data_IF_336457771880
#
_entry.id   IF_336457771880
#
_cell.length_a   1.000
_cell.length_b   1.000
_cell.length_c   1.000
_cell.angle_alpha   90.00
_cell.angle_beta   90.00
_cell.angle_gamma   90.00
#
_symmetry.space_group_name_H-M   'P 1'
#
loop_
_entity.id
_entity.type
_entity.pdbx_description
1 polymer ?
#
# COMPACT_ATOMS: atom_id res chain seq x y z
N UNK A 1 0.29 39.93 60.68
CA UNK A 1 -0.87 40.15 59.47
C UNK A 1 -1.19 39.36 58.90
N UNK A 2 -2.42 39.18 58.42
CA UNK A 2 -3.12 38.01 57.54
C UNK A 2 -4.00 38.72 56.71
N UNK A 3 -4.07 37.93 55.84
CA UNK A 3 -5.00 37.75 54.65
C UNK A 3 -5.68 38.89 53.97
N UNK A 4 -5.72 38.91 52.65
CA UNK A 4 -6.96 38.10 52.15
C UNK A 4 -6.65 38.37 50.54
N UNK A 5 -7.04 37.42 50.12
CA UNK A 5 -7.44 36.92 48.91
C UNK A 5 -8.49 37.39 47.92
N UNK A 6 -8.32 37.97 46.91
CA UNK A 6 -9.09 37.97 45.68
C UNK A 6 -8.83 36.83 44.36
N UNK A 7 -9.63 36.13 44.11
CA UNK A 7 -9.89 35.44 42.83
C UNK A 7 -10.46 35.80 41.67
N UNK A 8 -10.05 36.42 40.71
CA UNK A 8 -11.21 37.41 39.87
C UNK A 8 -11.19 36.29 38.70
N UNK A 9 -12.44 35.33 39.14
CA UNK A 9 -12.81 34.82 38.00
C UNK A 9 -13.44 35.60 36.57
N UNK A 10 -12.24 35.04 35.45
CA UNK A 10 -12.38 35.35 34.13
C UNK A 10 -12.76 33.99 33.07
N UNK A 11 -14.17 34.06 33.07
CA UNK A 11 -14.50 33.40 31.78
C UNK A 11 -14.18 33.89 30.34
N UNK A 12 -13.16 32.94 30.27
CA UNK A 12 -12.99 32.84 28.63
C UNK A 12 -13.77 32.31 27.92
N UNK A 13 -14.88 32.97 26.87
CA UNK A 13 -15.60 32.05 26.23
C UNK A 13 -14.95 31.96 24.47
N UNK A 14 -14.18 31.24 24.10
CA UNK A 14 -13.84 30.44 23.37
C UNK A 14 -14.59 29.93 21.97
N UNK A 15 -14.78 31.41 21.29
CA UNK A 15 -15.49 30.80 20.26
C UNK A 15 -14.90 29.80 19.14
N UNK A 16 -15.62 28.76 18.96
CA UNK A 16 -15.00 27.75 18.07
C UNK A 16 -14.91 28.42 17.14
N UNK A 17 -14.05 29.06 16.30
CA UNK A 17 -13.18 29.55 14.74
C UNK A 17 -13.18 27.78 14.53
N UNK A 18 -14.07 27.10 13.89
CA UNK A 18 -13.36 26.06 12.67
C UNK A 18 -11.87 26.25 12.03
N UNK A 19 -11.14 26.14 12.92
CA UNK A 19 -9.49 25.71 12.29
C UNK A 19 -9.70 24.61 11.08
N UNK A 20 -10.18 24.69 9.81
CA UNK A 20 -9.81 23.84 8.82
C UNK A 20 -8.43 23.80 8.68
N UNK A 21 -8.29 22.42 9.34
CA UNK A 21 -6.87 22.09 9.29
C UNK A 21 -6.76 21.97 7.59
N UNK A 22 -5.10 22.59 7.02
CA UNK A 22 -4.93 22.21 5.77
C UNK A 22 -4.86 21.39 5.14
N UNK A 23 -6.09 20.54 4.77
CA UNK A 23 -6.42 19.91 3.40
C UNK A 23 -4.73 19.82 2.30
N UNK A 24 -3.74 18.85 3.41
CA UNK A 24 -2.84 18.52 2.26
C UNK A 24 -3.24 18.32 1.11
N UNK A 25 -2.97 19.33 -0.10
CA UNK A 25 -2.86 19.08 -1.33
C UNK A 25 -2.86 18.03 -1.81
N UNK A 26 -3.61 16.86 -2.55
CA UNK A 26 -3.15 15.68 -2.64
C UNK A 26 -2.24 15.88 -4.10
N UNK A 27 -0.91 16.15 -3.41
CA UNK A 27 -0.03 16.12 -4.42
C UNK A 27 -0.66 15.49 -5.49
N UNK A 28 -0.70 16.10 -6.67
CA UNK A 28 -1.43 15.33 -7.85
C UNK A 28 -0.60 14.01 -8.24
N UNK A 29 -1.57 12.57 -8.42
CA UNK A 29 -1.20 11.75 -8.20
C UNK A 29 0.47 11.48 -9.25
N UNK A 30 1.29 11.17 -8.81
CA UNK A 30 1.99 11.00 -9.92
C UNK A 30 1.14 9.89 -11.21
N UNK A 31 1.30 9.91 -12.46
CA UNK A 31 1.23 9.47 -13.51
C UNK A 31 0.91 8.15 -13.80
N UNK A 32 -0.22 7.64 -13.67
CA UNK A 32 0.09 5.82 -14.14
C UNK A 32 0.67 5.22 -14.91
N UNK A 33 1.47 6.07 -15.52
CA UNK A 33 2.17 5.44 -16.59
C UNK A 33 3.67 5.35 -16.05
N UNK A 34 4.00 6.47 -14.98
CA UNK A 34 5.14 6.23 -14.18
C UNK A 34 5.47 5.36 -13.58
N UNK A 35 3.89 4.60 -12.46
CA UNK A 35 4.18 3.51 -11.40
C UNK A 35 4.57 2.12 -12.50
N UNK A 36 3.51 2.12 -13.55
CA UNK A 36 3.68 1.09 -14.81
C UNK A 36 5.39 0.78 -15.21
N UNK A 37 6.28 2.15 -14.86
CA UNK A 37 7.59 1.81 -15.03
C UNK A 37 8.32 1.16 -14.15
N UNK A 38 7.74 1.65 -12.56
CA UNK A 38 8.30 1.09 -11.41
C UNK A 38 8.08 -0.12 -11.47
N UNK A 39 6.50 -0.47 -11.79
CA UNK A 39 6.21 -2.15 -11.66
C UNK A 39 6.95 -3.09 -12.28
N UNK A 40 7.24 -2.32 -13.12
CA UNK A 40 8.35 -3.49 -14.41
C UNK A 40 9.59 -3.64 -13.71
N UNK A 41 10.37 -2.18 -13.25
CA UNK A 41 11.39 -2.61 -12.91
C UNK A 41 11.71 -2.82 -11.38
N UNK A 42 10.44 -3.37 -10.74
CA UNK A 42 10.22 -4.08 -9.44
C UNK A 42 10.13 -5.81 -9.74
N UNK A 43 9.73 -5.89 -11.00
CA UNK A 43 9.51 -7.32 -11.49
C UNK A 43 10.92 -7.94 -11.51
N UNK A 44 11.60 -7.00 -12.49
CA UNK A 44 12.78 -7.76 -12.98
C UNK A 44 13.73 -7.50 -11.95
N UNK A 45 13.38 -6.78 -10.86
CA UNK A 45 14.54 -6.90 -9.78
C UNK A 45 13.96 -8.04 -8.96
N UNK A 46 12.81 -8.83 -9.05
CA UNK A 46 12.69 -10.04 -8.33
C UNK A 46 13.14 -11.04 -8.76
N UNK A 47 13.08 -11.20 -10.56
CA UNK A 47 13.79 -12.13 -10.98
C UNK A 47 15.44 -12.01 -11.06
N UNK A 48 16.35 -11.06 -10.66
CA UNK A 48 17.39 -10.81 -10.63
C UNK A 48 17.96 -11.42 -9.18
N UNK A 49 16.47 -11.67 -8.17
CA UNK A 49 17.05 -12.07 -7.02
C UNK A 49 16.94 -13.83 -6.78
N UNK A 50 16.41 -13.99 -7.97
CA UNK A 50 16.13 -15.53 -8.17
C UNK A 50 17.35 -16.65 -8.14
N UNK A 51 18.35 -16.50 -9.20
CA UNK A 51 19.88 -16.95 -9.32
C UNK A 51 20.85 -16.52 -7.86
N UNK A 52 20.33 -15.91 -7.42
CA UNK A 52 21.49 -15.51 -6.36
C UNK A 52 20.87 -16.51 -4.76
N UNK A 53 19.77 -16.58 -4.87
CA UNK A 53 18.89 -17.70 -4.05
C UNK A 53 18.85 -18.88 -4.41
N UNK A 54 19.21 -19.20 -5.95
CA UNK A 54 19.29 -20.61 -6.27
C UNK A 54 21.26 -21.19 -5.39
N UNK A 55 21.95 -20.01 -5.54
CA UNK A 55 23.17 -20.21 -5.01
C UNK A 55 23.50 -21.03 -3.38
N UNK A 56 21.89 -20.82 -2.86
CA UNK A 56 22.29 -20.92 -1.16
C UNK A 56 22.07 -22.50 -0.83
N UNK A 57 22.55 -23.04 -0.38
CA UNK A 57 22.70 -24.22 -0.11
C UNK A 57 22.18 -24.73 1.85
N UNK A 58 20.83 -24.19 1.60
CA UNK A 58 20.71 -24.32 2.52
C UNK A 58 20.62 -25.88 3.73
N UNK A 59 20.47 -27.07 2.68
CA UNK A 59 20.63 -28.22 3.27
C UNK A 59 21.70 -28.78 3.86
N UNK A 60 23.37 -28.15 2.80
CA UNK A 60 24.54 -28.35 3.15
C UNK A 60 24.88 -27.22 4.87
N UNK A 61 23.74 -26.25 5.17
CA UNK A 61 23.64 -25.33 6.07
C UNK A 61 23.56 -26.82 7.35
N UNK A 62 22.71 -27.55 7.42
CA UNK A 62 22.26 -28.09 8.54
C UNK A 62 23.43 -29.20 8.77
N UNK A 63 24.19 -29.76 7.91
CA UNK A 63 24.97 -30.30 8.23
C UNK A 63 26.81 -29.39 8.99
N UNK A 64 26.24 -28.11 9.02
CA UNK A 64 26.89 -27.44 9.85
C UNK A 64 26.27 -26.65 11.14
N UNK A 65 25.29 -27.53 11.71
CA UNK A 65 24.83 -26.89 12.37
C UNK A 65 23.49 -25.97 12.35
N UNK A 66 22.94 -25.48 11.40
CA UNK A 66 21.85 -25.00 11.19
C UNK A 66 20.81 -25.57 11.37
N UNK A 67 19.32 -24.51 11.42
CA UNK A 67 18.17 -25.44 11.54
C UNK A 67 17.96 -25.70 10.29
N UNK A 68 17.14 -27.31 10.30
CA UNK A 68 16.80 -27.58 8.87
C UNK A 68 15.36 -26.86 8.38
N UNK A 69 14.83 -25.85 9.31
CA UNK A 69 13.90 -24.85 8.51
C UNK A 69 14.41 -24.40 7.50
N UNK A 70 15.89 -23.70 7.89
CA UNK A 70 16.48 -23.10 6.39
C UNK A 70 16.02 -23.43 4.81
N UNK A 71 16.03 -24.66 4.74
CA UNK A 71 15.31 -25.10 3.42
C UNK A 71 14.43 -24.98 3.14
N UNK A 72 13.02 -24.97 4.11
CA UNK A 72 11.69 -24.74 3.77
C UNK A 72 11.68 -23.30 3.35
N UNK A 73 12.48 -22.37 4.52
CA UNK A 73 12.18 -20.40 4.18
C UNK A 73 12.96 -20.62 3.06
N UNK A 74 13.95 -20.96 2.46
CA UNK A 74 14.59 -21.07 1.29
C UNK A 74 13.95 -21.15 0.29
N UNK A 75 13.12 -22.27 -0.03
CA UNK A 75 12.35 -22.73 -0.99
C UNK A 75 10.56 -21.87 -0.79
N UNK A 76 10.50 -21.23 0.28
CA UNK A 76 9.33 -20.48 0.17
C UNK A 76 9.99 -18.99 -0.25
N UNK A 77 10.80 -18.74 -0.19
CA UNK A 77 11.47 -17.00 -0.90
C UNK A 77 11.68 -17.33 -2.05
N UNK A 78 12.01 -18.87 -2.83
CA UNK A 78 12.07 -18.70 -4.38
C UNK A 78 10.65 -18.31 -4.95
N UNK A 79 9.83 -19.25 -4.50
CA UNK A 79 8.33 -19.22 -4.19
C UNK A 79 7.62 -17.56 -4.58
N UNK A 80 7.97 -17.39 -3.44
CA UNK A 80 7.37 -15.85 -3.00
C UNK A 80 7.73 -14.78 -4.00
N UNK A 81 9.40 -14.57 -4.44
CA UNK A 81 10.10 -14.04 -5.24
C UNK A 81 9.47 -14.30 -6.45
N UNK A 82 9.31 -15.44 -7.28
CA UNK A 82 8.72 -15.49 -8.68
C UNK A 82 7.18 -15.03 -8.21
N UNK A 83 6.40 -15.13 -7.36
CA UNK A 83 4.85 -14.59 -7.38
C UNK A 83 4.82 -13.52 -7.70
N UNK A 84 5.96 -12.47 -6.65
CA UNK A 84 6.37 -10.80 -6.89
C UNK A 84 6.43 -10.45 -8.24
N UNK A 85 7.86 -11.58 -9.16
CA UNK A 85 8.40 -10.89 -10.33
C UNK A 85 6.70 -10.60 -11.17
N UNK A 86 5.86 -11.89 -11.15
CA UNK A 86 4.70 -12.33 -11.87
C UNK A 86 3.50 -11.28 -11.31
N UNK A 87 3.18 -11.06 -9.99
CA UNK A 87 2.38 -10.10 -9.53
C UNK A 87 2.74 -8.52 -10.47
N UNK A 88 3.96 -8.09 -9.71
CA UNK A 88 4.21 -6.83 -10.36
C UNK A 88 4.40 -6.73 -11.85
N UNK A 89 4.38 -7.31 -12.85
CA UNK A 89 4.80 -7.29 -13.99
C UNK A 89 2.89 -7.58 -14.61
N UNK A 90 1.86 -7.98 -13.81
CA UNK A 90 0.84 -8.14 -14.07
C UNK A 90 -0.19 -6.77 -13.67
N UNK A 91 0.45 -6.21 -12.53
CA UNK A 91 0.17 -4.77 -12.04
C UNK A 91 0.50 -3.88 -13.23
N UNK A 92 1.30 -3.81 -13.37
CA UNK A 92 2.22 -3.03 -14.16
C UNK A 92 0.77 -2.37 -15.35
N UNK A 93 0.15 -3.73 -15.91
CA UNK A 93 -0.74 -3.32 -17.06
C UNK A 93 -2.06 -2.98 -16.56
N UNK A 94 -2.31 -2.56 -15.36
CA UNK A 94 -3.78 -2.14 -14.27
C UNK A 94 -2.92 -1.57 -13.42
N UNK A 95 -2.35 -0.28 -13.24
CA UNK A 95 -1.60 0.03 -11.39
C UNK A 95 -2.52 0.70 -10.63
N UNK A 96 -3.84 0.84 -11.41
CA UNK A 96 -4.89 1.35 -10.95
C UNK A 96 -6.09 0.74 -9.67
N UNK A 97 -5.56 -0.72 -10.12
CA UNK A 97 -5.65 -1.98 -8.95
C UNK A 97 -5.27 -1.78 -7.85
N UNK A 98 -5.95 -1.13 -6.15
CA UNK A 98 -5.61 -0.89 -5.52
C UNK A 98 -5.43 -1.96 -4.11
N UNK A 99 -6.07 -3.10 -4.56
CA UNK A 99 -6.40 -4.52 -3.84
C UNK A 99 -4.89 -5.22 -4.18
N UNK A 100 -4.53 -4.92 -5.70
CA UNK A 100 -3.54 -6.00 -6.02
C UNK A 100 -2.35 -5.20 -5.95
N UNK A 101 -2.60 -3.64 -5.33
CA UNK A 101 -1.49 -3.40 -4.95
C UNK A 101 -1.03 -3.28 -3.79
N UNK A 102 -2.20 -3.43 -2.97
CA UNK A 102 -1.08 -4.09 -1.61
C UNK A 102 -1.08 -5.15 -1.35
N UNK A 103 -1.68 -6.18 -2.06
CA UNK A 103 -1.36 -8.22 -2.19
C UNK A 103 0.07 -7.41 -2.56
N UNK A 104 0.38 -6.93 -3.51
CA UNK A 104 2.27 -6.64 -3.81
C UNK A 104 3.20 -6.36 -2.66
N UNK A 105 2.35 -4.96 -2.23
CA UNK A 105 3.04 -4.41 -1.49
C UNK A 105 3.58 -5.58 -0.25
N UNK A 106 2.43 -6.08 0.46
CA UNK A 106 2.76 -7.55 1.81
C UNK A 106 3.78 -8.13 1.18
N UNK A 107 3.22 -8.81 0.24
CA UNK A 107 4.40 -10.03 -0.55
C UNK A 107 5.77 -9.57 -0.69
N UNK A 108 6.27 -7.88 -1.10
CA UNK A 108 7.98 -7.56 -1.12
C UNK A 108 8.18 -7.31 0.36
N UNK A 109 7.27 -6.96 1.87
CA UNK A 109 7.46 -7.34 3.07
C UNK A 109 8.08 -8.74 3.23
N UNK A 110 7.18 -9.14 3.37
CA UNK A 110 7.16 -10.83 3.54
C UNK A 110 8.51 -11.26 2.41
N UNK A 111 8.97 -10.83 1.32
CA UNK A 111 10.38 -11.08 0.75
C UNK A 111 11.56 -10.58 1.47
N UNK A 112 11.33 -9.69 1.51
CA UNK A 112 12.17 -8.92 2.67
C UNK A 112 12.88 -9.33 3.89
N UNK A 113 11.75 -9.58 4.37
CA UNK A 113 12.20 -10.45 5.66
C UNK A 113 12.48 -11.34 5.71
N UNK A 114 11.94 -12.52 5.30
CA UNK A 114 13.00 -14.05 4.68
C UNK A 114 14.25 -14.10 3.88
N UNK A 115 14.32 -12.55 2.91
CA UNK A 115 16.33 -13.13 3.07
C UNK A 115 17.03 -12.37 4.05
N UNK A 116 16.24 -11.61 4.72
CA UNK A 116 17.28 -10.94 6.04
C UNK A 116 17.71 -12.09 6.59
N UNK A 117 16.80 -13.24 6.88
CA UNK A 117 17.27 -14.14 7.81
C UNK A 117 17.89 -15.06 6.74
N UNK A 118 17.73 -15.47 6.07
CA UNK A 118 18.62 -16.35 4.84
C UNK A 118 19.93 -15.30 4.48
N UNK A 119 20.07 -14.13 4.22
CA UNK A 119 21.43 -13.63 4.52
C UNK A 119 22.55 -13.65 6.00
N UNK A 120 21.63 -13.77 7.27
CA UNK A 120 22.48 -14.01 8.44
C UNK A 120 22.83 -16.01 8.30
N UNK A 121 22.15 -16.36 7.94
CA UNK A 121 22.64 -17.80 7.61
C UNK A 121 23.21 -18.06 6.80
N UNK A 122 23.47 -17.72 5.53
CA UNK A 122 24.60 -17.40 4.14
C UNK A 122 25.95 -17.20 5.32
N UNK A 123 26.29 -15.86 5.52
CA UNK A 123 27.72 -15.79 6.06
C UNK A 123 27.75 -16.49 7.40
N UNK A 124 26.98 -17.14 7.84
CA UNK A 124 27.36 -18.43 8.87
C UNK A 124 27.78 -19.31 8.60
N UNK A 125 27.24 -19.86 7.57
CA UNK A 125 27.15 -21.37 7.27
C UNK A 125 27.86 -21.47 6.08
N UNK A 126 27.71 -20.59 5.00
CA UNK A 126 28.19 -20.50 3.36
C UNK A 126 29.71 -19.32 3.11
N UNK A 127 29.19 -18.56 2.65
CA UNK A 127 29.83 -17.33 2.39
C UNK A 127 29.53 -16.21 2.57
N UNK A 128 30.22 -15.15 3.04
CA UNK A 128 29.89 -14.02 3.43
C UNK A 128 29.70 -12.97 2.41
N UNK A 129 30.97 -13.65 1.20
CA UNK A 129 30.92 -12.85 0.08
C UNK A 129 29.63 -12.86 -0.89
N UNK A 130 28.74 -14.18 -0.73
CA UNK A 130 27.64 -14.17 -0.96
C UNK A 130 26.31 -13.66 -0.73
N UNK A 131 26.54 -13.41 0.74
CA UNK A 131 25.54 -12.70 1.23
C UNK A 131 25.50 -11.25 1.22
N UNK A 132 26.40 -10.24 0.79
CA UNK A 132 26.89 -9.17 1.08
C UNK A 132 26.55 -8.71 -0.85
N UNK A 133 26.46 -9.61 -2.09
CA UNK A 133 25.68 -9.32 -3.13
C UNK A 133 24.02 -9.69 -3.08
N UNK A 134 23.50 -10.86 -2.30
CA UNK A 134 22.63 -11.02 -2.20
C UNK A 134 21.98 -9.41 -1.30
N UNK A 135 22.56 -9.58 -0.38
CA UNK A 135 21.92 -7.94 0.31
C UNK A 135 22.41 -6.91 -0.53
N UNK A 136 23.05 -6.53 -0.84
CA UNK A 136 23.73 -5.37 -2.17
C UNK A 136 21.98 -5.22 -3.32
N UNK A 137 21.82 -5.95 -3.30
CA UNK A 137 20.78 -6.93 -4.56
C UNK A 137 19.73 -6.44 -4.02
N UNK A 138 19.43 -6.63 -2.81
CA UNK A 138 18.07 -6.92 -2.26
C UNK A 138 17.27 -5.02 -2.22
N UNK A 139 18.74 -4.71 -1.53
CA UNK A 139 18.89 -3.04 -1.01
C UNK A 139 18.39 -1.82 -2.43
N UNK A 140 18.92 -2.41 -3.47
CA UNK A 140 19.12 -1.63 -4.94
C UNK A 140 17.37 -1.23 -5.57
N UNK A 141 15.91 -1.57 -5.12
CA UNK A 141 14.84 -1.45 -5.34
C UNK A 141 14.20 -0.76 -3.99
N UNK A 142 14.98 -0.19 -3.01
CA UNK A 142 14.50 -0.10 -2.00
C UNK A 142 13.47 1.67 -2.20
N UNK A 143 14.17 2.39 -3.16
CA UNK A 143 13.22 3.80 -3.62
C UNK A 143 12.34 3.70 -4.58
N UNK A 144 12.07 2.56 -5.52
CA UNK A 144 10.84 2.39 -6.22
C UNK A 144 9.70 1.63 -5.11
N UNK A 145 10.34 0.70 -4.16
CA UNK A 145 9.31 0.42 -2.91
C UNK A 145 8.88 1.68 -2.34
N UNK A 146 9.92 2.39 -1.83
CA UNK A 146 9.11 4.16 -1.35
C UNK A 146 8.27 4.62 -2.09
N UNK A 147 8.22 4.55 -3.28
CA UNK A 147 7.76 5.34 -5.00
C UNK A 147 5.97 4.78 -4.66
N UNK A 148 6.07 3.43 -4.81
CA UNK A 148 4.91 2.79 -4.88
C UNK A 148 4.45 2.47 -4.01
N UNK A 149 4.81 2.71 -2.65
CA UNK A 149 4.27 2.89 -1.32
C UNK A 149 3.32 4.46 -1.22
N UNK A 150 4.00 5.36 -1.63
CA UNK A 150 3.42 7.10 -2.04
C UNK A 150 2.35 6.97 -3.07
N UNK A 151 2.39 5.81 -4.12
CA UNK A 151 1.60 5.92 -4.93
C UNK A 151 0.16 5.13 -4.61
N UNK A 152 0.43 3.86 -3.84
CA UNK A 152 -0.99 3.30 -3.03
C UNK A 152 -1.78 4.01 -2.08
N UNK A 153 -0.93 5.44 -1.41
CA UNK A 153 -1.67 6.43 -0.40
C UNK A 153 -2.17 6.62 -0.80
N UNK A 154 -1.87 8.03 -2.06
CA UNK A 154 -2.35 9.10 -2.96
C UNK A 154 -3.66 7.80 -3.70
N UNK A 155 -3.39 6.62 -4.60
CA UNK A 155 -4.47 5.83 -5.12
C UNK A 155 -5.53 5.63 -4.24
N UNK A 156 -5.27 5.27 -2.96
CA UNK A 156 -6.65 4.82 -1.59
C UNK A 156 -7.28 6.67 -1.87
N UNK A 157 -6.55 7.55 -1.24
CA UNK A 157 -7.54 8.61 -1.01
C UNK A 157 -8.42 9.42 -2.51
N UNK A 158 -7.79 8.96 -3.38
CA UNK A 158 -8.47 9.09 -4.60
C UNK A 158 -9.50 8.50 -4.54
N UNK A 159 -9.60 7.09 -4.00
CA UNK A 159 -10.99 6.11 -4.51
C UNK A 159 -11.68 6.54 -3.11
N UNK A 160 -11.33 7.35 -2.16
CA UNK A 160 -12.17 7.76 -0.91
C UNK A 160 -13.06 8.80 -1.23
N UNK A 161 -11.98 9.83 -1.99
CA UNK A 161 -12.68 10.94 -2.51
C UNK A 161 -13.76 10.94 -3.55
N UNK A 162 -13.53 9.89 -4.97
CA UNK A 162 -14.40 9.55 -5.84
C UNK A 162 -15.70 9.27 -5.18
N UNK A 163 -15.75 7.90 -3.97
CA UNK A 163 -16.50 7.57 -3.47
C UNK A 163 -17.17 8.49 -2.26
N UNK A 164 -16.72 9.86 -2.22
CA UNK A 164 -17.56 10.62 -1.51
C UNK A 164 -18.14 11.38 -2.55
N UNK A 165 -17.83 11.50 -3.61
CA UNK A 165 -18.44 12.83 -4.94
C UNK A 165 -19.77 11.75 -5.30
N UNK A 166 -19.50 10.48 -5.43
CA UNK A 166 -20.19 9.76 -5.84
C UNK A 166 -21.58 9.57 -5.34
N UNK A 167 -21.50 9.23 -3.88
CA UNK A 167 -22.48 9.55 -2.43
C UNK A 167 -22.97 10.91 -2.51
N UNK A 168 -22.27 11.82 -2.53
CA UNK A 168 -23.07 13.11 -2.52
C UNK A 168 -24.13 13.49 -3.89
N UNK A 169 -23.65 12.88 -5.24
CA UNK A 169 -24.85 13.21 -6.52
C UNK A 169 -25.75 12.31 -6.15
N UNK A 170 -25.54 10.89 -5.44
CA UNK A 170 -26.50 10.38 -5.03
C UNK A 170 -27.62 10.76 -4.38
N UNK A 171 -27.37 11.62 -3.33
CA UNK A 171 -28.14 12.67 -2.27
C UNK A 171 -28.94 13.70 -2.49
N UNK A 172 -28.40 14.15 -3.70
CA UNK A 172 -28.59 15.11 -4.92
C UNK A 172 -29.85 14.78 -5.60
N UNK A 173 -29.28 13.59 -6.23
CA UNK A 173 -30.29 13.20 -7.33
C UNK A 173 -32.01 12.45 -6.25
N UNK A 174 -31.49 12.00 -5.30
CA UNK A 174 -32.65 11.88 -4.50
C UNK A 174 -33.90 12.86 -4.15
N UNK A 175 -32.90 13.92 -3.62
CA UNK A 175 -33.83 15.34 -3.16
C UNK A 175 -34.52 15.46 -4.13
N UNK A 176 -34.04 15.83 -5.81
CA UNK A 176 -34.74 16.03 -6.90
C UNK A 176 -35.73 15.54 -6.82
N UNK A 177 -35.61 14.03 -6.43
CA UNK A 177 -36.88 12.85 -7.24
C UNK A 177 -37.73 13.00 -5.92
N UNK A 178 -37.73 13.16 -5.06
CA UNK A 178 -38.34 14.00 -3.52
C UNK A 178 -39.61 14.87 -4.02
N UNK A 179 -38.55 16.37 -4.39
CA UNK A 179 -39.10 17.19 -4.51
C UNK A 179 -40.36 17.34 -5.98
N UNK A 180 -40.45 16.64 -6.87
CA UNK A 180 -41.47 16.09 -8.26
C UNK A 180 -42.49 16.11 -7.62
N UNK A 181 -43.37 17.04 -8.62
CA UNK A 181 -45.34 17.28 -8.48
C UNK A 181 -45.09 15.59 -8.43
N UNK A 182 -46.57 14.85 -7.88
CA UNK A 182 -46.67 13.64 -8.70
C UNK A 182 -47.53 14.02 -9.77
N UNK A 183 -47.25 12.75 -11.24
CA UNK A 183 -47.82 12.97 -12.42
C UNK A 183 -49.23 13.35 -12.25
N UNK A 184 -49.63 14.09 -13.34
CA UNK A 184 -51.43 14.06 -13.30
C UNK A 184 -52.03 13.11 -13.30
N UNK A 185 -53.31 12.91 -12.71
CA UNK A 185 -54.35 12.15 -12.68
C UNK A 185 -54.71 11.97 -14.37
N UNK A 186 -54.87 10.62 -14.90
CA UNK A 186 -55.77 10.66 -16.49
C UNK A 186 -56.70 10.75 -16.10
N UNK A 187 -57.63 11.80 -17.17
CA UNK A 187 -59.04 12.20 -16.75
C UNK A 187 -59.34 10.97 -17.56
N UNK A 188 -60.30 10.24 -16.67
CA UNK A 188 -61.03 8.69 -17.61
C UNK A 188 -62.41 9.99 -18.49
N UNK A 189 -62.11 10.06 -19.49
CA UNK A 189 -63.08 10.52 -20.55
C UNK A 189 -64.34 10.00 -20.17
N UNK A 190 -65.78 10.72 -19.51
CA UNK A 190 -67.04 9.88 -19.52
C UNK A 190 -67.58 10.23 -20.94
N UNK A 191 -66.96 9.17 -21.80
CA UNK A 191 -68.24 9.23 -23.21
C UNK A 191 -69.55 9.02 -22.97
N UNK A 192 -70.11 9.94 -23.36
CA UNK A 192 -71.70 10.10 -23.32
C UNK A 192 -72.41 9.40 -24.40
#
# INVERSE_FOLDING_TARGET
MRSTLRVTAALCWCVFLGAQAPNPQANGLQPDWDVGVILQEMSAHGARLLPLLEQLDAKGWAEKGASETYAAQLQSSKDQVRTLTDEAKALARNPERLSAGLELYFRIQAVDQMIGSLLEGTRKYQDAALADRLASLAAENGANRGRFQVYLVNLAAQREQECAVMDREAQRCRGILATQPPPPRPTTGRKK
#
